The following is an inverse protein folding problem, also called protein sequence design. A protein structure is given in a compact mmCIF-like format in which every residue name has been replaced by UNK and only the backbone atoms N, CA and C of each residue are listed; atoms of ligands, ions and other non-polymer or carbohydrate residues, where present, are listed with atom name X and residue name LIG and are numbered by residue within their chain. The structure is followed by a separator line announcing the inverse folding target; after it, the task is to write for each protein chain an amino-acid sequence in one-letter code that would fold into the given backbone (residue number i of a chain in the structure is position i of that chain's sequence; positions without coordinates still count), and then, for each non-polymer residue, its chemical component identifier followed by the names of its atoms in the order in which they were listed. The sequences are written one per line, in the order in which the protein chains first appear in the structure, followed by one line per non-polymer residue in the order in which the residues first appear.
data_IF_705386471366
#
_entry.id   IF_705386471366
#
_cell.length_a   1.000
_cell.length_b   1.000
_cell.length_c   1.000
_cell.angle_alpha   90.00
_cell.angle_beta   90.00
_cell.angle_gamma   90.00
#
_symmetry.space_group_name_H-M   'P 1'
#
loop_
_entity.id
_entity.type
_entity.pdbx_description
1 polymer ?
#
# COMPACT_ATOMS: atom_id res chain seq x y z
N UNK A 1 18.64 1.75 -8.00
CA UNK A 1 19.21 1.18 -6.64
C UNK A 1 17.85 0.66 -6.32
N UNK A 2 17.23 -0.37 -5.98
CA UNK A 2 16.38 -0.81 -5.86
C UNK A 2 15.97 -0.77 -4.16
N UNK A 3 15.44 -0.60 -3.35
CA UNK A 3 14.90 0.00 -2.25
C UNK A 3 15.19 -1.74 -1.75
N UNK A 4 15.39 -1.60 -0.28
CA UNK A 4 15.71 -2.48 0.17
C UNK A 4 14.10 -3.41 0.70
N UNK A 5 14.04 -4.35 0.27
CA UNK A 5 12.32 -4.91 -0.15
C UNK A 5 11.41 -4.52 -0.73
N UNK A 6 12.08 -4.39 -1.96
CA UNK A 6 11.11 -4.22 -3.75
C UNK A 6 10.89 -5.66 -4.18
N UNK A 7 10.04 -6.41 -4.73
CA UNK A 7 9.64 -7.83 -4.96
C UNK A 7 10.89 -7.83 -6.57
N UNK A 8 11.09 -8.99 -6.44
CA UNK A 8 11.72 -9.71 -7.75
C UNK A 8 10.47 -9.68 -8.60
N UNK A 9 10.40 -9.97 -10.09
CA UNK A 9 9.36 -10.14 -10.82
C UNK A 9 8.68 -11.06 -10.63
N UNK A 10 9.13 -12.14 -10.25
CA UNK A 10 8.16 -13.38 -10.07
C UNK A 10 7.52 -13.34 -8.56
N UNK A 11 8.49 -12.77 -7.46
CA UNK A 11 7.10 -12.33 -6.36
C UNK A 11 5.99 -11.37 -6.89
N UNK A 12 6.92 -10.36 -7.63
CA UNK A 12 5.36 -9.25 -8.19
C UNK A 12 3.85 -10.41 -9.25
N UNK A 13 4.78 -10.99 -9.97
CA UNK A 13 3.81 -11.67 -10.64
C UNK A 13 2.91 -12.76 -9.74
N UNK A 14 3.55 -13.23 -8.47
CA UNK A 14 2.68 -13.99 -7.71
C UNK A 14 1.44 -13.17 -6.48
N UNK A 15 2.16 -11.61 -6.43
CA UNK A 15 1.04 -10.67 -5.79
C UNK A 15 0.10 -10.50 -6.71
N UNK A 16 0.20 -9.93 -8.32
CA UNK A 16 -0.55 -9.80 -9.46
C UNK A 16 -1.75 -10.60 -9.30
N UNK A 17 -0.93 -12.48 -9.71
CA UNK A 17 -2.60 -13.45 -9.34
C UNK A 17 -3.23 -13.33 -7.86
N UNK A 18 -2.80 -13.42 -6.81
CA UNK A 18 -2.88 -13.22 -5.43
C UNK A 18 -4.29 -11.95 -5.48
N UNK A 19 -3.69 -10.86 -5.90
CA UNK A 19 -4.94 -9.60 -6.08
C UNK A 19 -6.18 -10.15 -7.01
N UNK A 20 -5.86 -10.51 -7.97
CA UNK A 20 -7.00 -10.98 -9.11
C UNK A 20 -7.78 -12.21 -8.68
N UNK A 21 -7.35 -13.12 -7.62
CA UNK A 21 -8.26 -13.80 -6.99
C UNK A 21 -8.98 -13.54 -5.69
N UNK A 22 -8.41 -12.35 -5.31
CA UNK A 22 -9.17 -11.88 -3.84
C UNK A 22 -9.77 -11.20 -4.16
N UNK A 23 -10.06 -10.23 -5.11
CA UNK A 23 -10.47 -9.15 -5.85
C UNK A 23 -10.01 -7.91 -4.97
N UNK A 24 -8.83 -7.83 -4.70
CA UNK A 24 -7.86 -6.53 -4.26
C UNK A 24 -8.17 -5.48 -4.80
N UNK A 25 -8.91 -4.29 -4.17
CA UNK A 25 -8.89 -3.02 -4.78
C UNK A 25 -8.28 -1.60 -4.82
N UNK A 26 -7.73 -1.87 -2.89
CA UNK A 26 -6.45 -0.98 -2.43
C UNK A 26 -5.01 -1.79 -2.56
N UNK A 27 -4.04 -1.19 -2.46
CA UNK A 27 -2.95 -1.38 -2.51
C UNK A 27 -2.35 -0.24 -1.23
N UNK A 28 -2.03 -0.36 -0.35
CA UNK A 28 -1.56 0.50 1.11
C UNK A 28 0.10 0.31 0.72
N UNK A 29 0.92 1.30 0.82
CA UNK A 29 2.35 2.00 0.66
C UNK A 29 2.42 3.27 1.44
N UNK A 30 3.71 3.39 2.27
CA UNK A 30 4.08 4.49 2.91
C UNK A 30 4.42 5.05 1.79
N UNK A 31 4.56 6.17 2.66
CA UNK A 31 5.50 7.42 1.78
C UNK A 31 6.30 7.80 2.04
N UNK A 32 7.47 7.12 2.31
CA UNK A 32 8.95 7.42 2.40
C UNK A 32 9.17 6.42 1.44
N UNK A 33 8.63 5.48 0.91
CA UNK A 33 8.79 4.67 -0.17
C UNK A 33 8.70 4.57 -2.10
N UNK A 34 9.26 4.39 -2.35
CA UNK A 34 9.48 4.77 -4.20
C UNK A 34 8.02 4.19 -4.17
N UNK A 35 6.97 4.70 -4.57
CA UNK A 35 5.71 4.22 -5.14
C UNK A 35 5.42 3.40 -6.42
N UNK A 36 6.71 2.64 -6.94
CA UNK A 36 6.92 2.73 -8.53
C UNK A 36 6.34 1.40 -8.59
N UNK A 37 6.89 0.48 -7.39
CA UNK A 37 6.65 -0.61 -7.48
C UNK A 37 4.54 -1.21 -7.36
N UNK A 38 4.39 -0.30 -6.28
CA UNK A 38 2.93 -0.27 -5.89
C UNK A 38 1.85 -0.02 -6.98
N UNK A 39 2.65 1.03 -7.32
CA UNK A 39 1.59 1.72 -8.70
C UNK A 39 1.41 0.84 -9.28
N UNK A 40 2.81 -0.08 -10.20
CA UNK A 40 2.59 -1.28 -10.87
C UNK A 40 1.84 -2.31 -11.03
N UNK A 41 1.76 -2.68 -9.47
CA UNK A 41 0.84 -3.86 -9.21
C UNK A 41 -0.72 -3.28 -9.32
N UNK A 42 -0.84 -1.96 -8.92
CA UNK A 42 -2.22 -1.47 -8.58
C UNK A 42 -3.32 -1.48 -10.40
N UNK A 43 -2.19 -1.11 -10.82
CA UNK A 43 -2.87 -0.62 -12.52
C UNK A 43 -2.58 -2.20 -13.39
N UNK A 44 -2.41 -3.26 -13.09
CA UNK A 44 -1.97 -4.83 -13.50
C UNK A 44 -3.37 -5.09 -12.86
N UNK A 45 -4.00 -4.93 -11.26
CA UNK A 45 -5.08 -5.12 -10.93
C UNK A 45 -6.79 -4.63 -10.89
N UNK A 46 -6.25 -3.05 -11.36
CA UNK A 46 -7.43 -2.40 -11.73
C UNK A 46 -7.31 -1.27 -9.96
N UNK A 47 -6.62 -2.24 -8.84
CA UNK A 47 -6.95 -1.53 -7.67
C UNK A 47 -5.84 0.33 -7.88
N UNK A 48 -6.43 0.63 -6.43
CA UNK A 48 -6.05 2.36 -6.03
C UNK A 48 -4.74 1.90 -5.28
N UNK A 49 -3.47 3.09 -5.31
CA UNK A 49 -3.06 2.94 -4.21
C UNK A 49 -3.09 4.09 -3.06
N UNK A 50 -3.31 3.75 -2.24
CA UNK A 50 -3.14 4.63 -0.86
C UNK A 50 -1.85 4.39 0.04
N UNK A 51 -1.78 5.65 0.34
CA UNK A 51 -0.71 6.07 1.57
C UNK A 51 -1.13 5.68 2.76
N UNK A 52 -0.37 5.05 3.65
CA UNK A 52 -0.74 4.38 5.08
C UNK A 52 0.37 5.30 5.87
N UNK A 53 0.11 5.21 7.51
CA UNK A 53 0.76 5.83 8.17
C UNK A 53 1.76 4.24 9.23
N UNK A 54 3.06 4.08 8.75
CA UNK A 54 3.86 2.61 9.35
C UNK A 54 3.52 2.74 10.81
N UNK A 55 3.99 4.16 11.02
CA UNK A 55 4.19 4.25 12.60
C UNK A 55 5.56 3.98 13.15
N UNK A 56 6.37 4.01 12.15
CA UNK A 56 7.62 4.06 12.71
C UNK A 56 8.46 5.33 13.31
N UNK A 57 8.05 6.35 12.76
CA UNK A 57 8.03 8.10 13.10
C UNK A 57 7.30 8.86 13.01
N UNK A 58 7.74 10.22 13.51
CA UNK A 58 6.83 11.10 13.24
C UNK A 58 6.29 11.49 12.23
N UNK A 59 4.96 11.80 11.56
CA UNK A 59 4.82 12.14 10.57
C UNK A 59 3.38 12.96 10.13
N UNK A 60 3.47 14.30 9.33
CA UNK A 60 2.51 15.30 9.29
C UNK A 60 1.98 16.21 10.58
N UNK A 61 2.81 16.26 11.67
CA UNK A 61 2.35 16.55 13.15
C UNK A 61 1.07 16.33 13.62
N UNK A 62 0.85 15.15 13.38
CA UNK A 62 -0.20 14.44 14.13
C UNK A 62 -0.01 13.55 14.89
N UNK A 63 -0.79 13.26 16.13
CA UNK A 63 -0.41 12.63 17.24
C UNK A 63 -1.09 10.89 16.33
N UNK A 64 0.10 9.88 17.64
CA UNK A 64 -0.26 8.43 17.21
C UNK A 64 -1.87 7.92 17.22
N UNK A 65 -2.60 8.77 17.92
CA UNK A 65 -4.15 8.32 17.94
C UNK A 65 -4.67 8.73 16.34
N UNK A 66 -4.47 9.98 15.95
CA UNK A 66 -4.82 10.52 14.73
C UNK A 66 -4.62 9.69 13.53
N UNK A 67 -3.16 9.50 13.28
CA UNK A 67 -2.85 8.62 12.52
C UNK A 67 -3.42 7.07 12.59
N UNK A 68 -3.70 6.53 13.66
CA UNK A 68 -4.50 5.32 13.45
C UNK A 68 -5.91 5.20 13.23
N UNK A 69 -6.40 6.37 13.31
CA UNK A 69 -7.79 7.02 13.14
C UNK A 69 -7.83 7.10 11.75
N UNK A 70 -6.90 7.65 10.82
CA UNK A 70 -7.03 7.91 9.64
C UNK A 70 -6.93 6.72 8.91
N UNK A 71 -5.62 5.90 9.57
CA UNK A 71 -5.12 4.39 8.81
C UNK A 71 -6.73 3.47 8.76
N UNK A 72 -6.94 3.34 10.26
CA UNK A 72 -8.70 2.43 10.20
C UNK A 72 -9.65 3.25 9.04
N UNK A 73 -10.12 4.67 9.21
CA UNK A 73 -10.76 5.02 8.30
C UNK A 73 -10.29 4.20 6.23
N UNK A 74 -9.58 4.53 6.47
CA UNK A 74 -8.92 4.53 4.88
C UNK A 74 -8.71 2.73 4.47
N UNK A 75 -8.56 1.98 5.43
CA UNK A 75 -8.74 0.37 5.61
C UNK A 75 -10.11 0.12 5.50
N UNK A 76 -11.35 0.83 5.97
CA UNK A 76 -12.49 0.74 6.29
C UNK A 76 -12.90 0.65 4.69
N UNK A 77 -12.98 1.73 4.33
CA UNK A 77 -13.60 2.39 3.22
C UNK A 77 -12.77 1.37 1.90
N UNK A 78 -11.67 0.74 2.18
CA UNK A 78 -11.25 0.30 0.78
C UNK A 78 -11.88 -1.22 0.82
N UNK A 79 -12.52 -1.47 1.91
CA UNK A 79 -12.97 -2.98 2.02
C UNK A 79 -14.90 -2.61 1.97
N UNK A 80 -15.41 -1.65 1.15
CA UNK A 80 -16.53 -1.24 0.73
C UNK A 80 -16.87 -1.47 -0.67
#
# INVERSE_FOLDING_TARGET
MFAEGEPTAQQLTELVQYCKDNGVTTIFAEEMASPEVSQTLADEVGAEVKTIYTIESAEDNMSYVDRMKDNLSKIYSSLS
#
